data_IF_859382529941
#
_entry.id   IF_859382529941
#
_cell.length_a   1.000
_cell.length_b   1.000
_cell.length_c   1.000
_cell.angle_alpha   90.00
_cell.angle_beta   90.00
_cell.angle_gamma   90.00
#
_symmetry.space_group_name_H-M   'P 1'
#
loop_
_entity.id
_entity.type
_entity.pdbx_description
1 polymer ?
#
# COMPACT_ATOMS: atom_id res chain seq x y z
N UNK A 1 -34.42 -23.96 -6.51
CA UNK A 1 -35.25 -23.75 -8.08
C UNK A 1 -33.83 -24.29 -8.66
N UNK A 2 -33.95 -25.64 -9.69
CA UNK A 2 -33.34 -26.39 -10.66
C UNK A 2 -33.20 -25.62 -11.72
N UNK A 3 -31.77 -25.03 -12.14
CA UNK A 3 -31.47 -24.73 -13.62
C UNK A 3 -31.06 -26.01 -14.18
N UNK A 4 -31.92 -26.07 -15.41
CA UNK A 4 -31.78 -27.36 -16.43
C UNK A 4 -30.99 -26.68 -17.78
N UNK A 5 -30.03 -27.15 -17.93
CA UNK A 5 -28.71 -27.07 -18.81
C UNK A 5 -28.48 -27.93 -20.02
N UNK A 6 -29.49 -28.65 -19.77
CA UNK A 6 -29.08 -30.03 -21.07
C UNK A 6 -29.42 -29.58 -22.55
N UNK A 7 -30.07 -28.35 -22.90
CA UNK A 7 -30.26 -27.69 -24.34
C UNK A 7 -28.63 -26.89 -24.66
N UNK A 8 -27.92 -26.47 -23.73
CA UNK A 8 -26.84 -25.67 -23.85
C UNK A 8 -25.55 -25.48 -24.75
N UNK A 9 -25.55 -25.39 -25.80
CA UNK A 9 -23.95 -25.79 -26.04
C UNK A 9 -22.84 -25.14 -25.20
N UNK A 10 -21.59 -25.66 -24.91
CA UNK A 10 -20.18 -25.72 -24.46
C UNK A 10 -19.82 -24.14 -24.24
N UNK A 11 -20.31 -23.31 -25.22
CA UNK A 11 -19.90 -22.09 -25.45
C UNK A 11 -21.38 -20.95 -24.69
N UNK A 12 -22.29 -21.37 -24.98
CA UNK A 12 -23.36 -20.30 -24.37
C UNK A 12 -22.81 -21.03 -23.06
N UNK A 13 -22.71 -21.97 -22.10
CA UNK A 13 -22.50 -22.34 -21.10
C UNK A 13 -21.34 -21.39 -20.21
N UNK A 14 -20.66 -21.51 -21.06
CA UNK A 14 -19.08 -20.95 -20.33
C UNK A 14 -19.96 -19.51 -20.77
N UNK A 15 -20.31 -19.05 -21.39
CA UNK A 15 -20.74 -17.11 -20.99
C UNK A 15 -21.47 -16.72 -20.22
N UNK A 16 -22.39 -18.08 -19.45
CA UNK A 16 -23.46 -17.93 -18.85
C UNK A 16 -22.60 -18.23 -17.28
N UNK A 17 -21.29 -18.86 -17.45
CA UNK A 17 -20.66 -18.79 -15.96
C UNK A 17 -20.12 -17.62 -15.95
N UNK A 18 -19.83 -17.02 -17.29
CA UNK A 18 -18.48 -15.51 -17.12
C UNK A 18 -19.94 -14.56 -16.89
N UNK A 19 -20.78 -14.26 -16.54
CA UNK A 19 -22.18 -13.67 -16.48
C UNK A 19 -22.13 -13.80 -15.16
N UNK A 20 -22.78 -15.07 -14.72
CA UNK A 20 -22.46 -15.02 -13.55
C UNK A 20 -21.71 -15.17 -12.48
N UNK A 21 -20.44 -14.98 -12.66
CA UNK A 21 -19.41 -14.46 -11.76
C UNK A 21 -19.30 -13.47 -11.88
N UNK A 22 -19.35 -12.60 -13.23
CA UNK A 22 -19.42 -11.35 -13.30
C UNK A 22 -20.73 -10.37 -12.32
N UNK A 23 -21.80 -10.96 -12.11
CA UNK A 23 -22.99 -10.54 -11.39
C UNK A 23 -22.66 -10.96 -9.57
N UNK A 24 -22.41 -11.94 -9.52
CA UNK A 24 -21.67 -12.40 -7.95
C UNK A 24 -20.65 -11.12 -7.85
N UNK A 25 -19.40 -10.99 -8.46
CA UNK A 25 -18.60 -9.93 -8.33
C UNK A 25 -19.24 -9.06 -7.71
N UNK A 26 -20.19 -7.85 -8.49
CA UNK A 26 -21.03 -6.78 -8.70
C UNK A 26 -21.42 -6.64 -7.32
N UNK A 27 -22.28 -8.07 -7.08
CA UNK A 27 -22.89 -7.80 -5.73
C UNK A 27 -22.24 -7.62 -4.53
N UNK A 28 -21.16 -8.88 -4.39
CA UNK A 28 -20.29 -8.85 -3.03
C UNK A 28 -19.65 -7.61 -2.92
N UNK A 29 -19.21 -6.58 -4.11
CA UNK A 29 -18.86 -5.44 -4.26
C UNK A 29 -19.67 -4.47 -3.63
N UNK A 30 -21.06 -4.08 -4.20
CA UNK A 30 -22.29 -3.58 -3.88
C UNK A 30 -22.66 -3.80 -2.42
N UNK A 31 -22.36 -5.47 -1.44
CA UNK A 31 -22.78 -5.24 -0.19
C UNK A 31 -21.48 -4.62 0.42
N UNK A 32 -20.44 -5.14 0.29
CA UNK A 32 -18.95 -4.43 0.80
C UNK A 32 -19.13 -2.80 1.15
N UNK A 33 -19.30 -2.09 -0.16
CA UNK A 33 -19.48 -0.71 -0.09
C UNK A 33 -20.44 -0.52 1.00
N UNK A 34 -21.38 -1.05 1.27
CA UNK A 34 -22.72 -0.77 1.89
C UNK A 34 -22.20 -0.56 3.61
N UNK A 35 -21.62 -1.96 4.00
CA UNK A 35 -21.32 -2.27 5.39
C UNK A 35 -19.93 -0.96 5.56
N UNK A 36 -19.03 -0.41 4.18
CA UNK A 36 -18.33 0.33 4.51
C UNK A 36 -18.54 1.93 4.89
N UNK A 37 -19.73 2.19 4.22
CA UNK A 37 -20.49 3.33 4.56
C UNK A 37 -20.69 3.34 6.41
N UNK A 38 -21.90 1.89 6.36
CA UNK A 38 -21.86 2.51 7.47
C UNK A 38 -20.79 2.24 8.32
N UNK A 39 -20.12 1.26 8.20
CA UNK A 39 -18.46 1.59 9.25
C UNK A 39 -18.07 3.23 9.57
N UNK A 40 -18.35 4.04 8.03
CA UNK A 40 -17.48 5.02 8.10
C UNK A 40 -18.66 6.30 8.89
N UNK A 41 -19.65 5.89 8.78
CA UNK A 41 -20.94 6.69 9.37
C UNK A 41 -20.61 6.53 11.08
N UNK A 42 -20.49 5.49 11.84
CA UNK A 42 -20.55 5.31 13.15
C UNK A 42 -19.31 5.78 13.42
N UNK A 43 -18.05 5.58 12.77
CA UNK A 43 -16.71 6.01 12.89
C UNK A 43 -16.98 7.75 12.90
N UNK A 44 -17.73 8.41 12.57
CA UNK A 44 -17.61 9.70 12.17
C UNK A 44 -18.42 10.49 13.28
N UNK A 45 -19.38 9.67 13.61
CA UNK A 45 -20.23 9.68 15.05
C UNK A 45 -19.77 9.59 16.38
N UNK A 46 -18.61 8.90 16.20
CA UNK A 46 -17.48 8.31 16.99
C UNK A 46 -16.66 9.55 16.67
N UNK A 47 -16.40 10.37 16.20
CA UNK A 47 -15.17 10.99 15.91
C UNK A 47 -13.63 10.39 15.73
N UNK A 48 -13.66 9.23 15.26
CA UNK A 48 -12.87 8.45 15.03
C UNK A 48 -12.69 8.18 13.41
N UNK A 49 -11.25 8.29 12.82
CA UNK A 49 -11.13 7.50 11.88
C UNK A 49 -10.70 5.94 11.50
N UNK A 50 -11.61 5.48 10.78
CA UNK A 50 -10.83 4.12 10.69
C UNK A 50 -10.52 3.80 9.25
N UNK A 51 -9.55 3.08 9.80
CA UNK A 51 -8.76 2.76 8.18
C UNK A 51 -8.29 1.08 7.64
N UNK A 52 -9.49 0.58 6.26
CA UNK A 52 -9.05 -0.56 5.42
C UNK A 52 -8.19 -0.81 5.69
N UNK A 53 -7.78 -2.29 6.45
CA UNK A 53 -6.38 -3.16 6.12
C UNK A 53 -7.50 -4.18 5.71
N UNK A 54 -6.74 -4.37 4.19
CA UNK A 54 -6.91 -5.24 3.27
C UNK A 54 -5.97 -6.54 4.06
N UNK A 55 -6.18 -8.06 4.51
CA UNK A 55 -5.10 -8.73 4.69
C UNK A 55 -4.50 -8.88 3.62
N UNK A 56 -3.24 -8.18 4.10
CA UNK A 56 -1.69 -8.35 3.43
C UNK A 56 -1.61 -9.66 3.21
N UNK A 57 -1.45 -10.71 4.23
CA UNK A 57 -1.24 -12.07 4.19
C UNK A 57 -1.61 -13.19 2.47
N UNK A 58 -3.06 -12.50 1.60
CA UNK A 58 -2.63 -12.66 0.15
C UNK A 58 -1.92 -11.80 -0.82
N UNK A 59 -0.84 -11.89 -0.50
CA UNK A 59 0.07 -11.50 -1.52
C UNK A 59 0.47 -9.91 -1.81
N UNK A 60 2.25 -9.61 -1.44
CA UNK A 60 2.31 -8.52 -1.63
C UNK A 60 2.35 -6.97 -0.63
N UNK A 61 2.47 -6.87 -0.09
CA UNK A 61 2.78 -5.58 0.94
C UNK A 61 2.43 -4.53 0.20
N UNK A 62 1.57 -3.58 0.04
CA UNK A 62 1.02 -2.84 -0.35
C UNK A 62 1.72 -1.67 0.75
N UNK A 63 2.54 -0.55 0.15
CA UNK A 63 3.36 0.23 1.15
C UNK A 63 1.93 1.47 1.73
N UNK A 64 2.28 1.11 3.28
CA UNK A 64 1.52 1.84 4.49
C UNK A 64 1.08 3.25 3.40
N UNK A 65 -0.01 3.73 3.47
CA UNK A 65 -0.45 5.24 3.10
C UNK A 65 0.59 6.31 4.03
N UNK A 66 0.86 5.84 4.54
CA UNK A 66 1.71 6.84 5.39
C UNK A 66 2.94 7.27 4.41
N UNK A 67 2.45 8.16 3.60
CA UNK A 67 3.62 9.11 2.97
C UNK A 67 3.64 9.91 3.20
N UNK A 68 4.72 10.05 4.24
CA UNK A 68 5.63 11.16 4.84
C UNK A 68 5.62 12.37 3.67
N UNK A 69 6.08 12.91 3.70
CA UNK A 69 6.47 13.60 2.20
C UNK A 69 7.85 13.39 2.00
N UNK A 70 8.24 12.87 1.02
CA UNK A 70 9.28 12.57 0.45
C UNK A 70 10.41 13.70 1.12
N UNK A 71 11.80 12.95 2.40
CA UNK A 71 11.96 14.29 2.72
C UNK A 71 13.01 14.35 1.57
N UNK A 72 14.15 15.60 1.17
CA UNK A 72 14.84 15.29 0.52
C UNK A 72 16.53 14.62 1.13
N UNK A 73 17.26 14.24 0.31
CA UNK A 73 18.36 13.66 1.17
C UNK A 73 19.15 14.58 2.06
N UNK A 74 19.90 15.09 2.49
CA UNK A 74 20.56 16.62 3.08
C UNK A 74 21.56 16.27 3.12
N UNK A 75 22.31 14.53 3.10
CA UNK A 75 23.51 14.17 3.64
C UNK A 75 23.90 12.88 2.79
N UNK A 76 25.12 13.12 1.74
CA UNK A 76 25.95 11.35 0.68
C UNK A 76 26.79 10.88 1.08
N UNK A 77 27.00 9.54 0.99
CA UNK A 77 27.93 8.71 1.29
C UNK A 77 29.02 9.48 0.08
N UNK A 78 30.61 9.74 0.16
CA UNK A 78 31.54 9.92 -0.99
C UNK A 78 31.89 8.78 -1.28
N UNK A 79 31.73 7.44 -0.79
CA UNK A 79 32.05 6.30 -1.39
C UNK A 79 31.39 5.98 -2.28
N UNK A 80 29.77 6.17 -1.75
CA UNK A 80 28.78 5.58 -2.31
C UNK A 80 27.49 6.38 -2.74
N UNK A 81 27.30 6.94 -4.27
CA UNK A 81 26.37 7.91 -4.04
C UNK A 81 25.13 7.45 -3.95
N UNK A 82 24.82 5.95 -3.91
CA UNK A 82 23.29 5.59 -3.75
C UNK A 82 23.09 5.41 -2.35
N UNK A 83 23.64 5.88 -1.56
CA UNK A 83 23.37 5.96 0.10
C UNK A 83 23.07 7.04 0.90
N UNK A 84 22.18 7.61 0.79
CA UNK A 84 21.74 8.98 1.09
C UNK A 84 21.04 9.18 2.36
N UNK A 85 20.93 10.33 3.42
CA UNK A 85 20.26 10.10 4.48
C UNK A 85 19.75 11.64 4.63
N UNK A 86 18.60 12.37 5.27
CA UNK A 86 17.79 13.29 4.79
C UNK A 86 17.79 13.87 6.36
N UNK A 87 18.87 13.55 7.54
CA UNK A 87 19.25 13.96 8.32
C UNK A 87 17.95 13.22 10.05
N UNK A 88 16.62 13.28 8.82
CA UNK A 88 16.23 12.31 10.13
C UNK A 88 16.28 11.12 10.57
N UNK A 89 15.84 10.95 11.71
CA UNK A 89 15.83 9.43 12.51
C UNK A 89 17.44 8.66 12.33
N UNK A 90 17.68 7.16 12.47
CA UNK A 90 19.05 6.90 13.37
C UNK A 90 19.67 7.32 11.79
N UNK A 91 21.23 7.84 12.26
CA UNK A 91 22.15 8.09 11.51
C UNK A 91 22.78 6.02 11.22
N UNK A 92 22.92 6.46 9.40
CA UNK A 92 23.21 5.58 8.88
C UNK A 92 24.60 4.53 9.05
N UNK A 93 25.10 3.67 8.96
CA UNK A 93 26.44 2.92 9.13
C UNK A 93 27.91 3.68 8.90
N UNK A 94 27.71 4.01 7.68
CA UNK A 94 28.73 4.80 6.65
C UNK A 94 28.72 6.16 7.66
N UNK A 95 27.50 7.05 8.01
CA UNK A 95 28.13 8.10 8.32
C UNK A 95 28.35 8.45 10.22
N UNK A 96 27.83 7.33 10.52
CA UNK A 96 28.64 6.53 12.14
C UNK A 96 30.24 6.50 12.12
N UNK A 97 30.84 5.67 11.16
CA UNK A 97 31.50 5.50 10.94
C UNK A 97 32.59 6.60 10.29
N UNK A 98 32.29 7.52 9.63
CA UNK A 98 33.29 8.87 9.45
C UNK A 98 33.05 9.39 10.67
N UNK A 99 31.64 9.90 10.80
CA UNK A 99 31.61 10.77 12.50
C UNK A 99 33.09 10.18 13.73
N UNK A 100 32.64 8.75 13.67
CA UNK A 100 33.82 8.18 14.87
C UNK A 100 35.01 8.34 14.45
N UNK A 101 35.45 8.77 13.07
CA UNK A 101 36.56 9.33 12.91
C UNK A 101 37.14 10.25 13.10
N UNK A 102 36.09 11.53 13.88
CA UNK A 102 36.18 13.07 14.03
C UNK A 102 36.00 13.93 12.66
N UNK A 103 35.15 13.33 11.74
CA UNK A 103 35.37 13.97 10.35
C UNK A 103 33.91 14.80 10.69
N UNK A 104 33.51 16.36 9.87
CA UNK A 104 32.28 16.48 10.26
C UNK A 104 31.33 16.91 9.68
N UNK A 105 29.98 16.05 10.00
CA UNK A 105 28.72 16.13 9.10
C UNK A 105 28.92 16.84 8.21
N UNK A 106 29.41 17.84 8.44
CA UNK A 106 28.70 18.85 7.06
C UNK A 106 29.95 18.64 5.52
N UNK A 107 30.72 17.98 6.06
CA UNK A 107 31.55 17.24 4.79
C UNK A 107 30.92 16.25 3.51
N UNK A 108 29.40 16.09 4.38
CA UNK A 108 28.58 14.75 4.11
C UNK A 108 27.67 15.86 2.95
N UNK A 109 27.19 17.00 2.88
CA UNK A 109 26.16 17.43 2.33
C UNK A 109 26.18 18.06 1.15
N UNK A 110 25.11 17.79 0.69
CA UNK A 110 24.70 17.79 -0.50
C UNK A 110 24.24 18.71 -1.12
N UNK A 111 25.38 19.69 -1.57
CA UNK A 111 24.93 20.89 -2.13
C UNK A 111 24.68 21.48 -3.25
N UNK A 112 23.05 21.72 -3.39
CA UNK A 112 21.80 21.60 -3.83
C UNK A 112 22.17 22.60 -4.60
#
# INVERSE_FOLDING_TARGET
>A
MSHDFSGYTAQELQSLIDAATKALKEKLESERREYLRQMNELASKAGVRFQIIEDLSKGGGAPSTRRGAKVPAKYQNPHNPAEKWSGRGVKPRWLQAFLAQGRDIKEFEIKT
#
